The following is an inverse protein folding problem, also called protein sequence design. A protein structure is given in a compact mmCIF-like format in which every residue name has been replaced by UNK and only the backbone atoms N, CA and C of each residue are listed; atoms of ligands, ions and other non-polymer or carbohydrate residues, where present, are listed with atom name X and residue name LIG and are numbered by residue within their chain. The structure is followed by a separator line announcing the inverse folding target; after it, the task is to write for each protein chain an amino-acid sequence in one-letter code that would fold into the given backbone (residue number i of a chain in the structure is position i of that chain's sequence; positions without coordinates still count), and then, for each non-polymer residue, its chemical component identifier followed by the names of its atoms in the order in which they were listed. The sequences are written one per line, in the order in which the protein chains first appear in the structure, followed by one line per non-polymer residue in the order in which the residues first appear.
data_IF_535499935568
#
_entry.id   IF_535499935568
#
_cell.length_a   1.000
_cell.length_b   1.000
_cell.length_c   1.000
_cell.angle_alpha   90.00
_cell.angle_beta   90.00
_cell.angle_gamma   90.00
#
_symmetry.space_group_name_H-M   'P 1'
#
loop_
_entity.id
_entity.type
_entity.pdbx_description
1 polymer ?
#
# COMPACT_ATOMS: atom_id res chain seq x y z
N UNK A 1 39.74 -14.77 -51.48
CA UNK A 1 39.66 -13.49 -51.35
C UNK A 1 39.42 -13.54 -49.71
N UNK A 2 40.93 -13.57 -48.59
CA UNK A 2 40.56 -13.33 -46.75
C UNK A 2 41.26 -12.37 -46.33
N UNK A 3 40.13 -11.11 -45.55
CA UNK A 3 40.95 -10.03 -44.54
C UNK A 3 40.08 -8.48 -44.68
N UNK A 4 38.89 -9.32 -44.83
CA UNK A 4 37.71 -7.83 -44.07
C UNK A 4 37.68 -7.71 -42.56
N UNK A 5 38.33 -9.24 -42.00
CA UNK A 5 37.79 -9.26 -40.00
C UNK A 5 39.31 -8.40 -39.54
N UNK A 6 40.33 -8.49 -40.15
CA UNK A 6 41.11 -7.45 -39.45
C UNK A 6 41.34 -6.00 -39.24
N UNK A 7 40.44 -5.58 -40.38
CA UNK A 7 40.19 -3.94 -40.45
C UNK A 7 39.23 -3.57 -39.93
N UNK A 8 38.16 -4.38 -39.76
CA UNK A 8 36.96 -4.26 -39.06
C UNK A 8 37.30 -4.39 -37.66
N UNK A 9 38.26 -5.30 -37.03
CA UNK A 9 38.58 -5.32 -35.81
C UNK A 9 39.76 -4.39 -35.29
N UNK A 10 40.59 -3.73 -36.32
CA UNK A 10 40.89 -2.89 -36.30
C UNK A 10 40.36 -1.06 -35.54
N UNK A 11 39.26 -1.47 -36.66
CA UNK A 11 38.00 0.08 -36.24
C UNK A 11 37.44 0.01 -34.60
N UNK A 12 37.38 -1.44 -34.80
CA UNK A 12 36.27 -1.53 -33.56
C UNK A 12 37.31 -1.45 -32.39
N UNK A 13 38.32 -1.77 -32.39
CA UNK A 13 39.43 -1.39 -31.34
C UNK A 13 39.77 -0.22 -31.20
N UNK A 14 39.95 0.87 -32.03
CA UNK A 14 39.81 2.45 -32.16
C UNK A 14 38.35 3.02 -31.46
N UNK A 15 37.52 2.27 -32.28
CA UNK A 15 36.49 2.96 -31.36
C UNK A 15 35.97 3.35 -30.29
N UNK A 16 36.65 1.76 -29.51
CA UNK A 16 36.34 0.93 -28.10
C UNK A 16 37.39 2.00 -27.34
N UNK A 17 38.56 2.44 -27.72
CA UNK A 17 39.21 3.17 -26.92
C UNK A 17 39.14 4.41 -26.97
N UNK A 18 38.40 4.82 -27.86
CA UNK A 18 37.53 6.51 -28.51
C UNK A 18 36.87 6.57 -27.41
N UNK A 19 35.85 5.59 -27.56
CA UNK A 19 35.02 5.40 -26.17
C UNK A 19 35.34 5.19 -25.13
N UNK A 20 36.40 4.73 -24.74
CA UNK A 20 36.88 4.64 -23.17
C UNK A 20 37.57 5.84 -22.70
N UNK A 21 38.54 6.98 -23.62
CA UNK A 21 39.14 8.06 -23.29
C UNK A 21 37.74 8.66 -23.33
N UNK A 22 37.03 9.05 -23.89
CA UNK A 22 35.54 9.95 -23.56
C UNK A 22 34.77 9.63 -22.79
N UNK A 23 34.49 8.31 -22.12
CA UNK A 23 33.88 8.21 -21.40
C UNK A 23 34.56 8.56 -19.70
N UNK A 24 36.00 8.15 -19.61
CA UNK A 24 36.68 8.38 -18.45
C UNK A 24 37.24 10.22 -18.39
N UNK A 25 37.37 11.03 -19.27
CA UNK A 25 37.34 12.21 -19.77
C UNK A 25 36.21 13.15 -19.24
N UNK A 26 35.17 12.64 -19.95
CA UNK A 26 34.13 13.46 -19.96
C UNK A 26 32.59 13.50 -19.23
N UNK A 27 32.33 12.12 -19.60
CA UNK A 27 31.17 11.22 -19.38
C UNK A 27 31.12 11.01 -17.86
N UNK A 28 32.41 10.18 -17.23
CA UNK A 28 32.20 9.59 -15.53
C UNK A 28 32.40 11.37 -15.11
N UNK A 29 32.90 11.98 -15.39
CA UNK A 29 33.28 13.26 -14.88
C UNK A 29 32.10 13.99 -13.93
N UNK A 30 31.29 14.32 -15.39
CA UNK A 30 29.85 14.37 -15.44
C UNK A 30 28.78 14.13 -14.67
N UNK A 31 29.06 12.62 -14.86
CA UNK A 31 28.20 11.66 -13.44
C UNK A 31 28.65 11.41 -12.07
N UNK A 32 29.78 11.52 -11.58
CA UNK A 32 29.98 11.76 -10.85
C UNK A 32 29.72 12.95 -10.01
N UNK A 33 29.69 14.15 -10.55
CA UNK A 33 28.75 14.81 -10.49
C UNK A 33 27.64 15.23 -10.03
N UNK A 34 26.59 15.04 -11.49
CA UNK A 34 25.19 14.73 -11.54
C UNK A 34 24.51 13.76 -10.78
N UNK A 35 25.11 12.34 -10.44
CA UNK A 35 24.63 11.53 -10.09
C UNK A 35 25.35 10.80 -9.15
N UNK A 36 26.78 10.79 -8.30
CA UNK A 36 27.21 10.25 -7.56
C UNK A 36 26.47 10.15 -6.11
N UNK A 37 26.07 9.04 -5.50
CA UNK A 37 25.86 9.14 -4.25
C UNK A 37 26.47 9.51 -2.99
N UNK A 38 27.82 9.32 -2.97
CA UNK A 38 28.91 9.26 -1.70
C UNK A 38 28.64 7.89 -0.81
N UNK A 39 30.09 7.62 -0.40
CA UNK A 39 30.43 6.41 -0.03
C UNK A 39 29.23 5.40 0.39
N UNK A 40 29.30 4.85 -0.55
CA UNK A 40 28.55 3.51 -0.81
C UNK A 40 29.71 1.96 -0.73
N UNK A 41 29.55 1.30 0.49
CA UNK A 41 30.17 0.23 0.72
C UNK A 41 29.40 -0.91 0.40
N UNK A 42 29.86 -2.01 -0.26
CA UNK A 42 29.54 -3.67 -0.49
C UNK A 42 30.91 -3.74 -0.49
N UNK A 43 31.42 -4.57 0.03
CA UNK A 43 33.03 -5.93 0.06
C UNK A 43 33.02 -6.75 -1.17
N UNK A 44 34.09 -6.75 -1.65
CA UNK A 44 34.85 -7.75 -2.51
C UNK A 44 34.20 -7.72 -3.64
N UNK A 45 34.92 -7.16 -4.70
CA UNK A 45 34.65 -6.80 -5.99
C UNK A 45 35.03 -5.17 -6.78
N UNK A 46 35.09 -5.79 -7.90
CA UNK A 46 35.12 -3.84 -8.65
C UNK A 46 33.96 -2.71 -7.74
N UNK A 47 34.37 -1.79 -7.19
CA UNK A 47 33.96 -0.95 -6.56
C UNK A 47 32.60 -0.46 -7.74
N UNK A 48 31.56 0.15 -6.96
CA UNK A 48 30.47 0.05 -7.93
C UNK A 48 30.65 1.60 -9.04
N UNK A 49 31.72 2.68 -8.04
CA UNK A 49 32.55 3.54 -9.17
C UNK A 49 33.01 2.87 -10.67
N UNK A 50 33.73 1.48 -10.05
CA UNK A 50 34.93 1.09 -11.25
C UNK A 50 33.40 0.42 -12.21
N UNK A 51 32.80 -0.65 -11.46
CA UNK A 51 31.93 -0.99 -12.50
C UNK A 51 31.17 -0.12 -13.15
N UNK A 52 31.02 0.78 -12.94
CA UNK A 52 30.05 2.20 -13.44
C UNK A 52 30.81 2.75 -14.44
N UNK A 53 31.93 3.04 -13.80
CA UNK A 53 32.89 3.67 -14.93
C UNK A 53 33.69 2.96 -16.09
N UNK A 54 33.56 0.97 -16.09
CA UNK A 54 33.71 0.47 -16.83
C UNK A 54 32.61 -0.15 -18.06
N UNK A 55 31.24 0.73 -17.16
CA UNK A 55 30.04 0.28 -18.60
C UNK A 55 30.19 1.56 -19.42
N UNK A 56 30.72 2.65 -19.03
CA UNK A 56 31.04 3.83 -19.92
C UNK A 56 30.48 4.36 -21.40
N UNK A 57 29.33 4.52 -20.69
CA UNK A 57 28.25 5.33 -22.01
C UNK A 57 26.94 4.10 -22.50
N UNK A 58 27.20 3.03 -21.75
CA UNK A 58 26.12 1.90 -22.25
C UNK A 58 25.67 1.20 -20.85
N UNK A 59 25.85 2.51 -19.63
CA UNK A 59 25.16 1.93 -18.63
C UNK A 59 23.60 1.88 -18.38
N UNK A 60 23.01 2.89 -19.14
CA UNK A 60 21.72 2.91 -19.58
C UNK A 60 21.20 1.60 -20.31
N UNK A 61 21.50 1.47 -22.01
CA UNK A 61 21.24 0.12 -22.25
C UNK A 61 21.11 -1.17 -21.24
N UNK A 62 22.62 -1.40 -20.19
CA UNK A 62 22.94 -2.63 -19.60
C UNK A 62 21.68 -1.95 -18.21
N UNK A 63 21.37 -1.14 -17.76
CA UNK A 63 20.11 -0.76 -17.11
C UNK A 63 18.66 -1.33 -17.61
N UNK A 64 18.81 -1.02 -18.79
CA UNK A 64 17.45 -1.81 -20.03
C UNK A 64 17.36 -3.27 -20.09
N UNK A 65 18.37 -3.67 -20.04
CA UNK A 65 18.57 -4.67 -20.19
C UNK A 65 18.25 -5.53 -18.44
N UNK A 66 19.01 -5.13 -17.55
CA UNK A 66 18.95 -5.70 -16.61
C UNK A 66 17.27 -5.35 -16.19
N UNK A 67 16.63 -4.82 -16.31
CA UNK A 67 15.40 -4.35 -16.25
C UNK A 67 14.73 -5.38 -16.89
N UNK A 68 14.35 -5.39 -18.29
CA UNK A 68 14.21 -6.90 -18.80
C UNK A 68 14.35 -8.11 -18.10
N UNK A 69 15.16 -8.23 -17.46
CA UNK A 69 15.84 -9.43 -17.10
C UNK A 69 14.81 -9.21 -15.71
N UNK A 70 14.83 -8.61 -14.86
CA UNK A 70 13.68 -8.09 -13.65
C UNK A 70 12.83 -8.73 -14.05
N UNK A 71 11.81 -8.23 -14.89
CA UNK A 71 10.51 -8.77 -15.47
C UNK A 71 10.49 -10.00 -15.48
N UNK A 72 11.22 -10.67 -15.75
CA UNK A 72 11.37 -12.05 -16.28
C UNK A 72 11.29 -12.90 -15.02
N UNK A 73 12.49 -12.43 -13.73
CA UNK A 73 11.91 -13.01 -12.46
C UNK A 73 11.08 -12.41 -11.75
N UNK A 74 10.50 -11.83 -11.89
CA UNK A 74 9.09 -11.26 -11.52
C UNK A 74 7.88 -12.53 -11.61
N UNK A 75 8.26 -12.39 -13.19
CA UNK A 75 7.27 -13.40 -13.84
C UNK A 75 6.96 -14.82 -13.00
N UNK A 76 8.42 -15.20 -13.04
CA UNK A 76 8.88 -16.64 -12.61
C UNK A 76 8.68 -17.13 -10.99
N UNK A 77 7.81 -15.78 -10.26
CA UNK A 77 8.14 -15.30 -8.70
C UNK A 77 9.42 -15.60 -7.74
N UNK A 78 10.55 -15.06 -8.42
CA UNK A 78 11.97 -15.25 -7.69
C UNK A 78 12.34 -14.01 -7.80
N UNK A 79 11.10 -13.45 -6.39
CA UNK A 79 11.33 -12.27 -5.79
C UNK A 79 12.98 -12.09 -5.34
N UNK A 80 13.29 -13.19 -4.59
CA UNK A 80 15.20 -12.70 -4.06
C UNK A 80 15.63 -12.40 -4.87
N UNK A 81 15.40 -12.46 -6.51
CA UNK A 81 16.62 -12.13 -7.69
C UNK A 81 16.09 -10.78 -8.22
N UNK A 82 14.90 -10.15 -7.98
CA UNK A 82 14.39 -9.05 -8.51
C UNK A 82 15.07 -7.73 -7.72
N UNK A 83 15.27 -8.26 -6.38
CA UNK A 83 15.85 -6.84 -5.14
C UNK A 83 16.99 -6.85 -5.41
N UNK A 84 17.65 -7.37 -5.34
CA UNK A 84 19.46 -6.59 -6.31
C UNK A 84 19.39 -6.07 -7.50
N UNK A 85 18.10 -6.80 -8.22
CA UNK A 85 18.25 -6.11 -10.09
C UNK A 85 17.59 -4.53 -10.02
N UNK A 86 16.52 -4.47 -9.05
CA UNK A 86 16.10 -2.96 -9.19
C UNK A 86 17.13 -2.34 -8.34
N UNK A 87 17.88 -2.57 -7.38
CA UNK A 87 18.87 -1.71 -6.57
C UNK A 87 19.70 -1.36 -7.98
N UNK A 88 20.91 -2.81 -8.85
CA UNK A 88 21.56 -2.49 -9.54
C UNK A 88 21.43 -1.46 -10.68
N UNK A 89 19.93 -1.60 -11.34
CA UNK A 89 19.44 -0.86 -12.11
C UNK A 89 19.15 0.70 -11.91
N UNK A 90 18.82 1.13 -10.97
CA UNK A 90 18.67 2.33 -9.84
C UNK A 90 19.88 3.28 -9.94
N UNK A 91 21.40 2.09 -9.65
CA UNK A 91 22.54 2.49 -9.66
C UNK A 91 22.97 3.00 -10.92
N UNK A 92 22.46 2.59 -11.95
CA UNK A 92 23.15 2.13 -13.08
C UNK A 92 22.33 3.66 -13.88
N UNK A 93 21.01 3.70 -14.20
CA UNK A 93 20.17 4.92 -14.23
C UNK A 93 19.16 5.36 -13.25
N UNK A 94 19.89 5.95 -12.18
CA UNK A 94 19.30 7.20 -11.34
C UNK A 94 17.61 7.67 -11.89
N UNK A 95 17.85 7.96 -13.32
CA UNK A 95 16.64 8.76 -13.36
C UNK A 95 15.51 7.99 -14.28
N UNK A 96 15.52 6.67 -14.21
CA UNK A 96 14.75 5.77 -14.86
C UNK A 96 13.51 5.71 -13.87
N UNK A 97 12.71 6.42 -13.70
CA UNK A 97 11.26 6.42 -12.92
C UNK A 97 10.41 5.28 -12.69
N UNK A 98 10.60 4.57 -14.10
CA UNK A 98 9.53 3.31 -13.70
C UNK A 98 10.30 2.22 -12.99
N UNK A 99 11.26 2.18 -13.12
CA UNK A 99 12.09 1.20 -11.71
C UNK A 99 12.10 0.89 -10.52
N UNK A 100 11.73 2.72 -10.27
CA UNK A 100 11.43 3.07 -8.96
C UNK A 100 10.02 2.55 -8.71
N UNK A 101 8.79 3.39 -9.15
CA UNK A 101 7.36 2.92 -9.40
C UNK A 101 7.61 1.54 -9.45
N UNK A 102 7.73 1.27 -10.03
CA UNK A 102 6.94 -0.72 -10.62
C UNK A 102 8.24 -1.57 -9.42
N UNK A 103 9.59 -0.99 -9.17
CA UNK A 103 10.13 -1.92 -7.84
C UNK A 103 9.39 -1.61 -6.83
N UNK A 104 9.03 -0.68 -6.48
CA UNK A 104 8.36 -0.27 -5.07
C UNK A 104 7.50 -0.67 -4.70
N UNK A 105 6.31 -0.68 -5.80
CA UNK A 105 4.45 -1.27 -5.87
C UNK A 105 5.02 -2.98 -5.53
N UNK A 106 6.19 -3.75 -6.42
CA UNK A 106 6.11 -4.87 -6.18
C UNK A 106 7.03 -5.25 -5.16
N UNK A 107 7.42 -4.41 -4.22
CA UNK A 107 8.34 -4.75 -3.42
C UNK A 107 7.21 -4.83 -2.09
N UNK A 108 6.65 -3.88 -1.90
CA UNK A 108 5.69 -3.40 -1.28
C UNK A 108 3.96 -4.71 -1.42
N UNK A 109 3.52 -5.05 -2.88
CA UNK A 109 1.79 -5.62 -2.77
C UNK A 109 2.49 -7.17 -3.31
N UNK A 110 3.89 -7.65 -3.81
CA UNK A 110 3.84 -8.80 -4.54
C UNK A 110 4.86 -9.63 -3.71
N UNK A 111 5.62 -9.15 -2.88
CA UNK A 111 6.11 -9.77 -1.76
C UNK A 111 5.41 -11.00 -0.86
N UNK A 112 4.54 -11.83 -1.72
CA UNK A 112 3.33 -12.47 -0.96
C UNK A 112 3.53 -13.79 -0.37
N UNK A 113 2.49 -14.27 0.70
CA UNK A 113 2.09 -15.97 1.29
C UNK A 113 1.68 -16.49 -0.22
N UNK A 114 1.38 -17.66 -0.17
CA UNK A 114 0.83 -18.32 -0.53
C UNK A 114 -0.82 -17.90 -1.13
N UNK A 115 -1.35 -16.92 0.03
CA UNK A 115 -2.75 -16.62 0.44
C UNK A 115 -2.60 -15.46 -0.27
N UNK A 116 -1.49 -14.80 -1.51
CA UNK A 116 -1.41 -13.27 -1.82
C UNK A 116 -1.53 -12.17 -1.01
N UNK A 117 -1.20 -12.86 0.63
CA UNK A 117 -1.02 -11.72 1.55
C UNK A 117 0.77 -11.55 1.39
N UNK A 118 0.41 -9.95 0.93
CA UNK A 118 1.63 -9.06 1.29
C UNK A 118 2.87 -8.90 2.44
N UNK A 119 3.99 -9.42 2.65
CA UNK A 119 4.43 -8.86 3.71
C UNK A 119 5.00 -7.22 3.83
N UNK A 120 4.20 -6.73 4.96
CA UNK A 120 4.40 -5.74 5.71
C UNK A 120 5.66 -4.90 5.96
N UNK A 121 6.32 -5.70 5.89
CA UNK A 121 7.94 -5.44 6.44
C UNK A 121 8.45 -4.96 4.93
N UNK A 122 8.07 -4.88 3.90
CA UNK A 122 8.78 -4.36 3.09
C UNK A 122 8.61 -3.06 2.21
N UNK A 123 7.43 -2.60 3.30
CA UNK A 123 7.06 -1.56 2.78
C UNK A 123 7.78 -0.12 3.16
N UNK A 124 8.51 -0.11 4.17
CA UNK A 124 9.87 0.80 4.58
C UNK A 124 10.22 0.94 3.53
N UNK A 125 11.04 -0.47 3.10
CA UNK A 125 11.76 -0.50 2.04
C UNK A 125 11.29 0.06 0.75
N UNK A 126 10.06 -0.03 0.16
CA UNK A 126 9.55 0.05 -1.08
C UNK A 126 9.52 2.00 -0.76
N UNK A 127 9.03 2.33 0.53
CA UNK A 127 8.97 3.81 0.73
C UNK A 127 10.31 4.37 0.25
N UNK A 128 11.39 3.87 0.91
CA UNK A 128 12.75 4.13 0.89
C UNK A 128 13.28 4.71 -0.24
N UNK A 129 12.74 3.27 -1.63
CA UNK A 129 13.24 2.92 -2.68
C UNK A 129 12.47 4.07 -3.45
N UNK A 130 11.28 4.95 -3.19
CA UNK A 130 9.92 6.18 -3.51
C UNK A 130 11.20 7.41 -3.55
N UNK A 131 11.39 7.58 -2.24
CA UNK A 131 12.47 8.78 -1.43
C UNK A 131 13.55 8.86 -2.32
N UNK A 132 14.16 8.14 -2.66
CA UNK A 132 15.40 7.95 -3.27
C UNK A 132 15.28 8.33 -4.52
N UNK A 133 13.94 7.81 -5.25
CA UNK A 133 13.99 7.75 -6.66
C UNK A 133 13.21 9.30 -7.02
N UNK A 134 12.88 10.02 -6.09
CA UNK A 134 12.28 11.22 -5.79
C UNK A 134 13.08 12.42 -5.44
N UNK A 135 14.64 12.09 -5.24
CA UNK A 135 15.71 12.75 -4.69
C UNK A 135 16.43 12.86 -6.53
N UNK A 136 15.95 12.18 -7.31
CA UNK A 136 16.92 12.33 -8.57
C UNK A 136 15.69 12.72 -9.92
N UNK A 137 14.67 12.66 -8.97
CA UNK A 137 13.42 13.47 -10.69
C UNK A 137 12.40 13.51 -9.95
N UNK A 138 13.37 15.33 -9.37
CA UNK A 138 12.04 16.16 -8.77
C UNK A 138 10.93 17.29 -9.15
N UNK A 139 11.47 17.30 -10.97
CA UNK A 139 10.97 17.88 -11.69
C UNK A 139 9.37 17.30 -11.78
N UNK A 140 9.23 16.00 -11.73
CA UNK A 140 8.45 14.79 -12.46
C UNK A 140 7.64 14.60 -11.54
N UNK A 141 5.91 14.56 -11.70
CA UNK A 141 5.44 13.93 -10.36
C UNK A 141 4.87 12.46 -10.17
N UNK A 142 5.62 11.74 -10.88
CA UNK A 142 4.97 10.37 -10.94
C UNK A 142 5.48 9.58 -9.59
N UNK A 143 6.75 9.84 -8.71
CA UNK A 143 7.73 9.29 -8.08
C UNK A 143 6.88 9.51 -6.41
N UNK A 144 5.93 10.71 -6.46
CA UNK A 144 5.53 11.46 -5.65
C UNK A 144 4.05 11.08 -5.36
N UNK A 145 3.47 10.71 -6.70
CA UNK A 145 2.25 9.75 -6.76
C UNK A 145 1.89 8.73 -6.15
N UNK A 146 3.27 7.51 -6.32
CA UNK A 146 3.38 6.30 -6.10
C UNK A 146 3.84 6.50 -4.73
N UNK A 147 4.31 7.14 -3.99
CA UNK A 147 4.60 7.59 -2.65
C UNK A 147 3.28 7.89 -1.92
N UNK A 148 2.57 8.74 -2.36
CA UNK A 148 1.63 8.99 -1.72
C UNK A 148 0.21 7.80 -1.95
N UNK A 149 0.91 7.29 -2.96
CA UNK A 149 -0.50 5.82 -2.79
C UNK A 149 0.12 4.61 -2.17
N UNK A 150 1.23 4.36 -1.99
CA UNK A 150 1.76 3.23 -0.81
C UNK A 150 0.58 4.13 0.69
N UNK A 151 0.93 5.23 0.57
CA UNK A 151 0.26 5.71 2.58
C UNK A 151 -1.34 5.72 2.07
N UNK A 152 -1.90 5.96 0.94
CA UNK A 152 -3.12 5.66 0.51
C UNK A 152 -3.76 4.67 0.15
N UNK A 153 -3.18 3.75 -0.04
CA UNK A 153 -4.13 2.41 -0.22
C UNK A 153 -3.20 1.31 0.38
N UNK A 154 -1.84 1.42 0.66
CA UNK A 154 -1.02 -0.09 0.69
C UNK A 154 -1.22 0.11 2.50
N UNK A 155 -0.78 0.87 2.83
CA UNK A 155 -0.51 1.50 4.65
C UNK A 155 -2.20 1.64 5.03
N UNK A 156 -3.22 2.78 4.54
CA UNK A 156 -4.78 3.01 4.64
C UNK A 156 -4.57 3.07 6.19
N UNK A 157 -3.77 3.90 6.61
CA UNK A 157 -3.89 4.49 8.15
C UNK A 157 -3.05 5.84 7.96
N UNK A 158 -1.97 6.19 7.28
CA UNK A 158 -1.33 7.68 7.40
C UNK A 158 -1.64 8.56 6.39
N UNK A 159 -3.18 9.15 6.22
CA UNK A 159 -3.74 9.33 5.32
C UNK A 159 -2.66 10.97 5.31
N UNK A 160 -2.24 11.76 6.49
CA UNK A 160 -2.05 13.00 5.91
C UNK A 160 -0.57 13.04 5.27
N UNK A 161 -0.41 11.89 5.54
CA UNK A 161 1.35 11.72 4.74
C UNK A 161 0.64 11.41 3.39
N UNK A 162 -0.27 10.59 3.12
CA UNK A 162 -0.57 10.36 1.43
C UNK A 162 -0.79 11.86 0.94
N UNK A 163 -2.17 12.62 1.73
CA UNK A 163 -2.02 13.79 0.80
C UNK A 163 -0.85 15.08 1.04
N UNK A 164 0.17 15.00 1.52
CA UNK A 164 1.20 15.70 1.73
C UNK A 164 1.98 15.16 0.23
N UNK A 165 2.19 14.08 0.12
CA UNK A 165 2.62 13.47 -1.13
C UNK A 165 1.87 13.58 -2.61
N UNK A 166 0.67 13.74 -2.21
CA UNK A 166 -0.11 14.34 -3.50
C UNK A 166 -0.15 15.55 -3.80
N UNK A 167 -0.65 16.44 -2.77
CA UNK A 167 0.06 17.77 -2.69
C UNK A 167 1.06 18.27 -3.93
N UNK A 168 2.18 17.72 -3.68
CA UNK A 168 3.61 17.79 -4.41
C UNK A 168 3.24 16.96 -5.50
N UNK A 169 2.61 15.80 -5.98
CA UNK A 169 2.33 15.38 -7.18
C UNK A 169 1.52 16.09 -8.28
N UNK A 170 0.55 16.71 -7.73
CA UNK A 170 -0.40 17.39 -8.43
C UNK A 170 0.01 19.12 -8.73
N UNK A 171 1.17 19.74 -8.05
CA UNK A 171 1.84 20.91 -8.31
C UNK A 171 3.07 20.65 -9.00
N UNK A 172 3.29 19.04 -9.53
CA UNK A 172 4.64 19.43 -11.01
C UNK A 172 3.70 19.64 -11.96
N UNK A 173 4.51 19.77 -13.16
CA UNK A 173 4.11 19.69 -14.42
C UNK A 173 3.63 19.02 -14.96
N UNK A 174 2.91 18.54 -16.26
CA UNK A 174 1.95 17.40 -16.65
C UNK A 174 1.90 16.68 -16.04
N UNK A 175 1.26 16.59 -14.97
CA UNK A 175 0.41 15.43 -14.22
C UNK A 175 -0.67 15.12 -14.78
N UNK A 176 -1.23 13.64 -14.88
CA UNK A 176 -2.03 13.46 -15.57
C UNK A 176 -3.57 13.44 -14.44
N UNK A 177 -4.67 14.23 -15.68
CA UNK A 177 -5.88 15.01 -15.11
C UNK A 177 -6.42 13.91 -14.36
N UNK A 178 -6.80 12.62 -14.29
CA UNK A 178 -7.53 11.38 -13.68
C UNK A 178 -6.39 11.43 -12.65
N UNK A 179 -5.19 11.27 -12.36
CA UNK A 179 -4.31 11.73 -10.86
C UNK A 179 -5.15 12.48 -9.91
N UNK A 180 -4.90 13.77 -10.44
CA UNK A 180 -5.26 14.86 -9.68
C UNK A 180 -6.60 14.40 -9.28
N UNK A 181 -7.81 13.75 -9.38
CA UNK A 181 -8.97 13.47 -8.58
C UNK A 181 -8.43 12.87 -7.21
N UNK A 182 -7.55 12.11 -6.98
CA UNK A 182 -7.14 10.94 -5.58
C UNK A 182 -6.71 11.45 -4.63
N UNK A 183 -6.20 13.18 -4.90
CA UNK A 183 -6.21 13.98 -3.67
C UNK A 183 -7.08 14.25 -2.91
N UNK A 184 -8.28 14.85 -3.45
CA UNK A 184 -9.75 14.51 -2.90
C UNK A 184 -10.46 13.66 -1.88
N UNK A 185 -9.69 12.24 -2.75
CA UNK A 185 -10.27 11.12 -1.89
C UNK A 185 -9.43 10.98 -1.03
N UNK A 186 -8.30 11.42 -1.09
CA UNK A 186 -6.94 11.48 0.20
C UNK A 186 -7.48 12.61 1.53
N UNK A 187 -7.86 13.50 1.01
CA UNK A 187 -8.41 14.71 1.88
C UNK A 187 -9.43 14.24 2.98
N UNK A 188 -10.39 13.29 1.68
CA UNK A 188 -11.46 12.97 2.49
C UNK A 188 -11.19 11.34 3.83
N UNK A 189 -10.41 10.76 3.04
CA UNK A 189 -9.61 9.88 4.09
C UNK A 189 -8.97 10.41 5.37
N UNK A 190 -8.39 11.09 5.00
CA UNK A 190 -7.45 12.19 6.04
C UNK A 190 -8.49 12.78 7.20
N UNK A 191 -9.94 13.15 6.69
CA UNK A 191 -10.96 13.55 7.39
C UNK A 191 -10.58 15.11 7.46
N UNK A 192 -9.91 15.91 6.17
CA UNK A 192 -10.03 17.11 5.49
C UNK A 192 -11.39 17.21 4.68
N UNK A 193 -12.66 17.45 5.10
CA UNK A 193 -13.12 17.18 4.68
C UNK A 193 -14.37 18.50 3.59
N UNK A 194 -13.88 19.52 4.06
CA UNK A 194 -13.65 20.76 3.21
C UNK A 194 -12.91 21.24 2.35
N UNK A 195 -11.38 20.63 2.15
CA UNK A 195 -10.67 21.07 1.65
C UNK A 195 -10.71 19.44 0.48
N UNK A 196 -11.29 18.28 0.53
CA UNK A 196 -11.77 17.52 -0.44
C UNK A 196 -12.72 18.67 -1.65
N UNK A 197 -13.53 19.41 -0.49
CA UNK A 197 -15.09 20.40 -1.51
C UNK A 197 -14.34 21.08 -1.96
N UNK A 198 -13.05 21.91 -2.14
CA UNK A 198 -12.35 23.20 -2.70
C UNK A 198 -11.78 22.25 -3.38
N UNK A 199 -11.26 21.14 -3.00
CA UNK A 199 -10.53 20.52 -4.65
C UNK A 199 -11.66 19.89 -5.44
N UNK A 200 -12.76 19.36 -5.23
CA UNK A 200 -13.40 18.95 -6.00
C UNK A 200 -14.17 20.49 -7.18
N UNK A 201 -14.65 21.79 -6.24
CA UNK A 201 -14.84 22.69 -7.01
C UNK A 201 -13.39 23.47 -7.96
N UNK A 202 -12.54 23.53 -7.81
CA UNK A 202 -11.44 23.39 -8.62
C UNK A 202 -11.52 22.89 -9.72
N UNK A 203 -11.22 20.97 -9.50
CA UNK A 203 -11.26 20.23 -10.64
C UNK A 203 -12.82 20.47 -11.55
N UNK A 204 -14.26 20.35 -11.54
CA UNK A 204 -15.16 20.81 -12.30
C UNK A 204 -14.81 22.33 -12.43
N UNK A 205 -14.14 23.23 -12.24
CA UNK A 205 -13.95 24.58 -12.54
C UNK A 205 -13.11 24.49 -14.04
N UNK A 206 -12.04 24.01 -13.29
CA UNK A 206 -10.81 23.54 -14.18
C UNK A 206 -11.48 22.81 -15.73
N UNK A 207 -11.96 21.88 -15.78
CA UNK A 207 -12.68 20.64 -16.31
C UNK A 207 -13.84 21.31 -17.80
N UNK A 208 -14.62 22.62 -16.97
CA UNK A 208 -15.83 23.33 -17.31
C UNK A 208 -15.30 24.56 -18.54
N UNK A 209 -14.33 25.25 -17.58
CA UNK A 209 -13.52 26.30 -18.29
C UNK A 209 -12.78 25.45 -19.97
N UNK A 210 -12.17 24.55 -19.49
CA UNK A 210 -11.32 23.58 -20.71
C UNK A 210 -12.43 23.45 -21.94
N UNK A 211 -13.70 22.81 -21.18
CA UNK A 211 -14.20 21.87 -22.55
C UNK A 211 -15.41 23.58 -23.14
N UNK A 212 -15.26 24.57 -22.03
CA UNK A 212 -16.02 25.68 -22.98
C UNK A 212 -14.93 25.80 -24.01
N UNK A 213 -13.51 25.65 -24.01
CA UNK A 213 -12.51 26.29 -24.94
C UNK A 213 -12.80 25.06 -25.98
N UNK A 214 -12.59 23.88 -25.87
CA UNK A 214 -12.49 22.84 -26.70
C UNK A 214 -13.78 22.06 -27.70
N UNK A 215 -15.05 22.17 -26.63
CA UNK A 215 -16.17 21.44 -27.06
C UNK A 215 -15.74 20.11 -27.56
N UNK A 216 -15.08 19.17 -27.14
CA UNK A 216 -14.78 17.88 -27.59
C UNK A 216 -15.68 16.99 -26.37
N UNK A 217 -15.31 15.57 -27.29
CA UNK A 217 -15.88 14.44 -26.22
C UNK A 217 -15.63 14.29 -24.94
N UNK A 218 -13.85 14.12 -25.27
CA UNK A 218 -13.02 14.10 -24.50
C UNK A 218 -13.12 15.16 -23.01
N UNK A 219 -13.23 16.14 -22.84
CA UNK A 219 -13.52 17.26 -22.00
C UNK A 219 -15.49 17.41 -21.47
N UNK A 220 -15.99 16.70 -22.38
CA UNK A 220 -16.98 16.77 -22.02
C UNK A 220 -17.19 15.70 -20.55
N UNK A 221 -16.64 14.76 -21.21
CA UNK A 221 -16.38 13.47 -19.98
C UNK A 221 -16.02 13.91 -19.19
N UNK A 222 -15.05 14.20 -18.98
CA UNK A 222 -13.96 15.03 -17.86
C UNK A 222 -15.11 16.00 -16.98
N UNK A 223 -15.67 16.96 -17.76
CA UNK A 223 -16.47 17.94 -16.96
C UNK A 223 -17.19 17.32 -16.05
N UNK A 224 -18.50 16.39 -16.75
CA UNK A 224 -19.24 15.75 -16.20
C UNK A 224 -18.83 14.23 -15.17
N UNK A 225 -17.65 14.03 -14.97
CA UNK A 225 -17.57 13.32 -14.03
C UNK A 225 -16.33 14.07 -12.73
N UNK A 226 -16.56 15.24 -13.05
CA UNK A 226 -16.06 16.50 -11.90
C UNK A 226 -17.23 16.83 -11.27
N UNK A 227 -18.19 17.52 -12.48
CA UNK A 227 -19.49 17.46 -11.71
C UNK A 227 -20.11 16.56 -10.96
N UNK A 228 -20.10 15.26 -11.56
CA UNK A 228 -20.62 14.19 -10.32
C UNK A 228 -20.06 14.04 -9.27
N UNK A 229 -18.75 13.92 -9.37
CA UNK A 229 -17.76 13.80 -8.25
C UNK A 229 -18.25 15.31 -6.81
N UNK A 230 -18.11 16.14 -7.17
CA UNK A 230 -18.66 17.42 -6.53
C UNK A 230 -20.10 17.36 -6.12
N UNK A 231 -21.17 16.76 -7.01
CA UNK A 231 -22.33 16.86 -6.18
C UNK A 231 -22.18 15.25 -5.52
N UNK A 232 -21.60 14.19 -5.73
CA UNK A 232 -21.60 13.51 -4.63
C UNK A 232 -21.37 13.91 -3.15
N UNK A 233 -20.33 14.59 -3.07
CA UNK A 233 -19.66 15.33 -1.91
C UNK A 233 -20.73 15.71 -1.35
N UNK A 234 -21.49 16.76 -2.02
CA UNK A 234 -22.00 18.32 -1.48
C UNK A 234 -23.46 17.22 -1.05
N UNK A 235 -23.56 16.22 -1.67
CA UNK A 235 -24.43 15.12 -0.99
C UNK A 235 -24.33 14.61 0.28
N UNK A 236 -22.87 13.76 0.23
CA UNK A 236 -22.65 13.22 1.35
C UNK A 236 -22.61 14.21 2.61
N UNK A 237 -21.92 15.15 2.13
CA UNK A 237 -21.88 16.54 3.41
C UNK A 237 -23.21 16.68 3.74
N UNK A 238 -23.97 16.95 2.91
CA UNK A 238 -25.58 16.92 3.64
C UNK A 238 -26.32 15.74 4.47
N UNK A 239 -26.62 15.06 3.90
CA UNK A 239 -26.75 13.22 4.25
C UNK A 239 -26.33 12.93 5.25
N UNK A 240 -24.80 12.81 5.91
CA UNK A 240 -24.19 12.63 7.23
C UNK A 240 -23.97 13.61 7.94
N UNK A 241 -24.77 14.68 7.88
CA UNK A 241 -24.79 15.66 8.73
C UNK A 241 -24.07 16.82 8.96
N UNK A 242 -22.90 16.86 8.07
CA UNK A 242 -21.72 17.75 8.01
C UNK A 242 -22.02 19.61 8.07
N UNK A 243 -22.94 20.05 7.60
CA UNK A 243 -23.44 21.23 7.59
C UNK A 243 -24.28 21.62 9.25
N UNK A 244 -25.01 20.33 8.81
CA UNK A 244 -25.77 20.45 10.11
C UNK A 244 -25.16 20.68 11.76
N UNK A 245 -23.95 19.80 12.16
CA UNK A 245 -22.79 20.30 12.92
C UNK A 245 -22.27 21.50 12.96
N UNK A 246 -21.97 21.81 11.88
CA UNK A 246 -21.33 22.99 11.61
C UNK A 246 -22.30 24.67 12.16
N UNK A 247 -23.24 23.79 11.88
CA UNK A 247 -24.25 25.06 11.97
C UNK A 247 -25.37 25.10 13.40
N UNK A 248 -24.70 23.82 13.99
CA UNK A 248 -25.21 23.42 15.59
C UNK A 248 -26.81 23.40 15.53
N UNK A 249 -27.16 22.61 14.23
CA UNK A 249 -28.72 22.41 13.71
C UNK A 249 -28.84 20.74 13.94
N UNK A 250 -27.65 20.20 14.07
CA UNK A 250 -27.25 18.22 13.80
C UNK A 250 -28.90 17.61 14.67
N UNK A 251 -29.52 17.65 15.51
CA UNK A 251 -29.84 17.44 16.51
C UNK A 251 -31.72 17.65 15.55
N UNK A 252 -31.73 18.61 14.98
CA UNK A 252 -33.08 18.94 14.09
C UNK A 252 -33.18 18.20 13.01
N UNK A 253 -32.47 17.36 12.01
CA UNK A 253 -33.05 16.90 10.78
C UNK A 253 -32.13 15.84 11.07
N UNK A 254 -33.24 14.72 10.29
CA UNK A 254 -32.81 13.20 10.10
C UNK A 254 -31.68 13.27 9.12
N UNK A 255 -30.51 12.77 9.88
CA UNK A 255 -29.47 12.93 9.35
C UNK A 255 -28.83 11.40 9.25
N UNK A 256 -28.33 10.41 8.36
CA UNK A 256 -28.25 9.26 7.96
C UNK A 256 -27.33 8.91 8.86
N UNK A 257 -26.33 9.47 9.73
CA UNK A 257 -25.54 9.76 11.19
C UNK A 257 -25.85 9.86 12.20
N UNK A 258 -27.17 10.20 12.09
CA UNK A 258 -28.20 10.47 13.34
C UNK A 258 -28.92 9.51 14.66
N UNK A 259 -28.81 8.04 13.94
CA UNK A 259 -29.41 7.07 14.93
C UNK A 259 -27.75 5.57 14.60
N UNK A 260 -27.12 5.80 15.12
CA UNK A 260 -25.54 5.22 15.43
C UNK A 260 -25.77 3.47 14.78
N UNK A 261 -25.43 2.82 14.26
CA UNK A 261 -25.51 1.90 13.96
C UNK A 261 -24.70 1.20 15.25
N UNK A 262 -25.05 0.22 16.00
CA UNK A 262 -24.56 -1.07 16.69
C UNK A 262 -24.11 -1.42 15.87
N UNK A 263 -22.24 -1.57 15.84
CA UNK A 263 -21.29 -2.88 15.15
C UNK A 263 -21.54 -4.19 15.84
N UNK A 264 -21.61 -4.07 17.34
CA UNK A 264 -22.09 -5.49 17.63
C UNK A 264 -21.38 -6.73 17.86
N UNK A 265 -19.94 -6.15 17.00
CA UNK A 265 -18.50 -6.93 16.80
C UNK A 265 -18.82 -7.99 17.91
N UNK A 266 -18.17 -9.24 17.63
CA UNK A 266 -17.55 -10.35 18.45
C UNK A 266 -17.23 -11.13 17.17
N UNK A 267 -15.99 -12.29 18.11
CA UNK A 267 -15.35 -12.91 17.24
C UNK A 267 -15.17 -13.87 18.38
N UNK A 268 -14.32 -15.33 17.52
CA UNK A 268 -13.92 -16.42 17.97
C UNK A 268 -12.61 -16.49 17.16
N UNK A 269 -11.59 -16.65 18.09
CA UNK A 269 -10.29 -17.22 17.07
C UNK A 269 -10.05 -18.80 17.72
N UNK A 270 -10.31 -19.47 16.59
CA UNK A 270 -9.74 -20.74 16.90
C UNK A 270 -8.04 -21.30 16.21
N UNK A 271 -7.23 -22.18 16.39
CA UNK A 271 -6.01 -22.02 16.16
C UNK A 271 -6.70 -23.90 15.86
N UNK A 272 -7.13 -24.14 14.84
CA UNK A 272 -7.24 -25.18 14.13
C UNK A 272 -6.26 -25.94 13.31
N UNK A 273 -5.06 -25.41 13.06
CA UNK A 273 -3.91 -26.07 12.94
C UNK A 273 -2.43 -25.73 13.45
N UNK A 274 -1.37 -25.90 13.65
CA UNK A 274 0.03 -25.33 14.05
C UNK A 274 0.06 -24.13 12.75
N UNK A 275 0.29 -22.69 13.02
CA UNK A 275 0.20 -21.56 12.49
C UNK A 275 -1.12 -21.26 11.75
N UNK A 276 -1.91 -21.81 11.98
CA UNK A 276 -3.34 -21.40 11.24
C UNK A 276 -4.32 -21.46 12.27
N UNK A 277 -5.01 -19.61 11.88
CA UNK A 277 -5.81 -19.31 12.80
C UNK A 277 -7.33 -19.25 11.15
N UNK A 278 -8.08 -19.81 12.61
CA UNK A 278 -9.69 -19.30 12.15
C UNK A 278 -10.48 -18.18 12.70
N UNK A 279 -10.50 -16.98 11.99
CA UNK A 279 -11.15 -15.87 12.93
C UNK A 279 -12.64 -16.08 11.98
N UNK A 280 -13.78 -16.15 13.05
CA UNK A 280 -15.55 -16.13 12.63
C UNK A 280 -15.80 -15.02 13.39
N UNK A 281 -16.47 -14.47 13.41
CA UNK A 281 -17.50 -13.31 13.81
C UNK A 281 -18.87 -12.63 13.26
N UNK A 282 -19.49 -11.40 13.98
CA UNK A 282 -20.50 -10.66 13.83
C UNK A 282 -19.72 -9.46 13.30
N UNK A 283 -20.66 -8.65 12.40
CA UNK A 283 -20.51 -7.37 12.23
C UNK A 283 -22.03 -6.77 12.00
N UNK A 284 -22.37 -5.78 12.29
CA UNK A 284 -24.10 -5.25 12.56
C UNK A 284 -24.29 -4.56 11.75
N UNK A 285 -23.22 -4.52 10.56
CA UNK A 285 -23.71 -3.14 9.27
C UNK A 285 -23.95 -4.68 8.17
N UNK A 286 -25.36 -4.88 8.04
CA UNK A 286 -25.75 -6.18 6.92
C UNK A 286 -25.60 -5.84 5.91
N UNK A 287 -24.44 -4.77 5.34
CA UNK A 287 -23.94 -4.69 3.88
C UNK A 287 -22.89 -5.24 3.63
N UNK A 288 -22.21 -5.50 2.11
CA UNK A 288 -21.46 -6.54 2.13
C UNK A 288 -20.08 -5.30 2.13
N UNK A 289 -18.54 -5.58 2.34
CA UNK A 289 -17.73 -4.60 1.79
C UNK A 289 -16.88 -3.93 3.08
N UNK A 290 -17.06 -3.78 4.35
CA UNK A 290 -16.17 -3.79 5.59
C UNK A 290 -15.05 -4.71 5.38
N UNK A 291 -14.14 -4.45 5.48
CA UNK A 291 -12.72 -4.63 6.03
C UNK A 291 -12.26 -4.72 7.44
N UNK A 292 -12.42 -5.42 8.27
CA UNK A 292 -11.42 -4.90 9.69
C UNK A 292 -10.26 -5.89 9.77
N UNK A 293 -9.32 -4.90 9.60
CA UNK A 293 -7.91 -4.93 9.59
C UNK A 293 -7.56 -6.56 10.83
N UNK A 294 -6.87 -7.76 10.24
CA UNK A 294 -6.50 -8.13 11.70
C UNK A 294 -5.22 -8.36 11.04
N UNK A 295 -4.48 -7.95 12.25
CA UNK A 295 -3.21 -8.20 12.27
C UNK A 295 -2.45 -9.59 13.67
N UNK A 296 -1.99 -10.23 12.81
CA UNK A 296 -1.01 -11.21 14.40
C UNK A 296 0.63 -10.49 14.49
N UNK A 297 1.25 -10.35 15.16
CA UNK A 297 2.46 -9.68 15.59
C UNK A 297 3.81 -10.50 16.59
N UNK A 298 4.85 -10.16 16.79
CA UNK A 298 4.77 -10.48 17.78
C UNK A 298 4.45 -9.49 19.09
N UNK A 299 4.46 -9.56 20.13
CA UNK A 299 4.01 -9.08 21.38
C UNK A 299 4.73 -7.51 20.86
N UNK A 300 6.39 -7.80 21.22
CA UNK A 300 7.17 -6.73 21.51
C UNK A 300 7.41 -5.95 20.15
N UNK A 301 6.91 -6.40 18.90
CA UNK A 301 7.29 -5.49 17.67
C UNK A 301 5.83 -4.89 17.06
N UNK A 302 5.89 -3.65 16.54
CA UNK A 302 5.36 -2.52 16.13
C UNK A 302 6.05 -2.27 14.52
N UNK A 303 5.53 -2.73 13.79
CA UNK A 303 6.41 -2.20 12.56
C UNK A 303 5.60 -0.49 12.44
N UNK A 304 6.66 -0.24 11.72
CA UNK A 304 6.55 1.49 11.59
C UNK A 304 6.59 1.99 10.19
N UNK A 305 5.70 2.82 10.01
CA UNK A 305 5.43 2.69 8.02
C UNK A 305 6.50 3.53 7.37
N UNK A 306 7.45 4.15 8.61
CA UNK A 306 8.16 5.33 8.00
C UNK A 306 9.67 4.49 7.24
N UNK A 307 10.42 5.10 5.90
CA UNK A 307 11.29 4.63 4.95
C UNK A 307 12.22 4.33 6.05
N UNK A 308 12.78 3.46 5.23
CA UNK A 308 14.00 2.20 6.20
C UNK A 308 15.20 2.94 6.38
N UNK A 309 16.16 2.85 6.86
CA UNK A 309 16.95 4.30 6.83
C UNK A 309 18.06 4.00 5.88
N UNK A 310 17.94 2.76 5.13
CA UNK A 310 18.52 2.68 3.88
C UNK A 310 17.85 1.44 2.79
N UNK A 311 18.58 1.11 1.79
CA UNK A 311 18.15 0.10 0.80
C UNK A 311 18.84 -0.88 1.08
N UNK A 312 18.60 -2.06 2.75
CA UNK A 312 18.57 -3.11 2.83
C UNK A 312 17.54 -4.15 2.64
N UNK A 313 17.26 -4.84 1.64
CA UNK A 313 16.01 -5.58 1.37
C UNK A 313 16.30 -6.88 2.41
N UNK A 314 16.92 -7.14 3.58
CA UNK A 314 16.83 -8.02 4.10
C UNK A 314 15.86 -7.52 5.38
N UNK A 315 14.88 -8.71 5.35
CA UNK A 315 14.19 -8.51 6.76
C UNK A 315 14.33 -9.41 7.66
N UNK A 316 14.24 -9.23 9.04
CA UNK A 316 14.64 -10.11 10.29
C UNK A 316 13.14 -11.10 9.96
N UNK A 317 13.77 -12.22 9.57
CA UNK A 317 12.59 -13.30 9.47
C UNK A 317 12.73 -13.74 10.81
N UNK A 318 12.98 -13.82 11.57
CA UNK A 318 12.74 -14.12 13.35
C UNK A 318 11.07 -13.15 13.67
N UNK A 319 10.88 -12.29 13.42
CA UNK A 319 10.02 -11.48 13.18
C UNK A 319 8.44 -12.20 12.58
N UNK A 320 7.32 -12.12 13.30
CA UNK A 320 6.07 -12.57 12.64
C UNK A 320 5.48 -10.91 12.16
N UNK A 321 4.39 -10.74 11.38
CA UNK A 321 3.73 -9.37 10.89
C UNK A 321 2.66 -10.41 9.94
N UNK A 322 1.59 -10.78 10.02
CA UNK A 322 0.97 -11.07 9.17
C UNK A 322 -0.50 -9.91 9.61
N UNK A 323 -0.87 -9.13 8.26
CA UNK A 323 -2.07 -8.99 8.12
C UNK A 323 -2.74 -9.06 7.06
N UNK A 324 -4.39 -9.59 6.80
CA UNK A 324 -5.38 -9.76 6.51
C UNK A 324 -6.71 -9.20 6.48
N UNK A 325 -7.45 -8.40 5.77
CA UNK A 325 -8.56 -7.66 6.26
C UNK A 325 -9.56 -8.79 5.86
N UNK A 326 -10.10 -8.65 7.14
CA UNK A 326 -11.78 -9.54 7.04
C UNK A 326 -12.65 -9.34 6.70
N UNK A 327 -13.53 -9.46 5.39
CA UNK A 327 -14.75 -9.48 4.71
C UNK A 327 -15.57 -9.46 5.07
N UNK A 328 -16.33 -8.84 5.42
CA UNK A 328 -17.56 -8.53 5.75
C UNK A 328 -18.60 -9.26 4.98
N UNK A 329 -19.69 -9.81 5.22
CA UNK A 329 -20.62 -10.17 4.37
C UNK A 329 -22.31 -10.68 5.10
N UNK A 330 -22.91 -9.70 4.41
CA UNK A 330 -24.27 -10.10 5.42
C UNK A 330 -24.35 -9.80 6.69
N UNK A 331 -23.55 -8.81 7.24
CA UNK A 331 -22.94 -8.64 8.99
C UNK A 331 -22.49 -9.82 9.66
N UNK A 332 -21.49 -11.02 9.06
CA UNK A 332 -20.49 -11.72 9.24
C UNK A 332 -19.25 -11.48 8.65
N UNK A 333 -18.43 -12.44 8.85
CA UNK A 333 -17.10 -12.98 8.78
C UNK A 333 -16.29 -13.99 8.80
N UNK A 334 -16.09 -14.82 8.30
CA UNK A 334 -15.47 -16.38 8.44
C UNK A 334 -13.83 -16.24 7.34
N UNK A 335 -13.16 -16.07 8.37
CA UNK A 335 -11.32 -16.21 7.72
C UNK A 335 -10.46 -17.26 8.36
N UNK A 336 -10.00 -18.48 7.55
CA UNK A 336 -9.04 -19.39 7.92
C UNK A 336 -7.46 -18.99 7.03
N UNK A 337 -6.95 -18.29 8.02
CA UNK A 337 -5.51 -17.82 7.67
C UNK A 337 -4.68 -18.87 7.94
N UNK A 338 -3.79 -19.22 6.90
CA UNK A 338 -3.02 -20.40 6.73
C UNK A 338 -1.34 -19.55 7.23
N UNK A 339 -0.66 -19.75 7.95
CA UNK A 339 0.69 -19.12 7.69
C UNK A 339 2.04 -20.34 8.02
N UNK A 340 1.23 -21.52 7.82
CA UNK A 340 2.51 -22.83 8.03
C UNK A 340 3.02 -22.35 6.99
N UNK A 341 2.70 -22.41 5.60
CA UNK A 341 3.26 -22.55 4.13
C UNK A 341 4.20 -21.59 3.93
N UNK A 342 4.62 -21.03 4.31
CA UNK A 342 5.60 -19.66 4.51
C UNK A 342 6.34 -19.46 5.57
N UNK A 343 7.15 -20.26 5.89
CA UNK A 343 7.93 -20.23 7.36
C UNK A 343 8.89 -19.28 7.28
N UNK A 344 9.51 -18.84 6.08
CA UNK A 344 10.54 -17.57 6.16
C UNK A 344 9.79 -16.24 6.63
N UNK A 345 8.88 -16.33 6.34
CA UNK A 345 7.83 -14.89 6.51
C UNK A 345 7.48 -14.99 7.48
N UNK A 346 6.74 -16.10 7.94
CA UNK A 346 6.03 -16.39 9.59
C UNK A 346 6.72 -16.75 10.29
N UNK A 347 8.12 -16.20 11.00
CA UNK A 347 9.40 -17.20 12.14
C UNK A 347 8.38 -18.04 12.92
N UNK A 348 7.18 -17.40 13.62
CA UNK A 348 6.90 -18.00 15.02
C UNK A 348 7.78 -18.22 16.14
N UNK A 349 9.15 -17.17 16.68
CA UNK A 349 9.83 -17.37 17.00
C UNK A 349 10.09 -16.74 18.82
N UNK A 350 8.78 -15.00 18.86
CA UNK A 350 8.69 -14.71 20.00
C UNK A 350 7.65 -15.90 21.15
N UNK A 351 8.13 -15.44 22.59
CA UNK A 351 7.02 -16.36 23.46
C UNK A 351 5.80 -16.10 23.02
N UNK A 352 5.00 -14.77 23.08
CA UNK A 352 3.68 -13.89 23.00
C UNK A 352 3.60 -12.94 21.81
N UNK A 353 2.74 -12.92 21.15
CA UNK A 353 1.91 -12.49 19.70
C UNK A 353 1.11 -11.91 20.68
N UNK A 354 0.04 -10.68 19.86
CA UNK A 354 -0.69 -9.99 19.57
C UNK A 354 -1.74 -10.61 17.96
N UNK A 355 -3.00 -10.46 18.39
CA UNK A 355 -3.88 -10.79 17.30
C UNK A 355 -4.83 -9.52 17.65
N UNK A 356 -4.68 -8.74 17.21
CA UNK A 356 -5.29 -7.07 17.19
C UNK A 356 -6.51 -6.91 15.78
N UNK A 357 -7.93 -6.23 16.23
CA UNK A 357 -8.59 -5.82 15.26
C UNK A 357 -8.63 -4.79 15.21
N UNK A 358 -8.83 -4.10 13.99
CA UNK A 358 -8.58 -2.71 13.74
C UNK A 358 -9.85 -2.42 12.39
N UNK A 359 -10.51 -1.47 12.78
CA UNK A 359 -11.72 -0.69 11.63
C UNK A 359 -11.92 0.74 11.66
N UNK A 360 -11.47 1.51 10.56
CA UNK A 360 -11.18 2.71 10.60
C UNK A 360 -12.55 3.25 9.51
N UNK A 361 -13.69 4.05 9.89
CA UNK A 361 -14.30 5.10 9.01
C UNK A 361 -13.93 5.20 7.78
N UNK A 362 -12.83 5.87 8.31
CA UNK A 362 -12.28 6.76 6.74
C UNK A 362 -11.58 5.47 6.07
N UNK A 363 -11.33 4.16 6.12
CA UNK A 363 -10.84 3.19 4.78
C UNK A 363 -12.21 2.81 4.40
N UNK A 364 -13.15 2.81 5.12
CA UNK A 364 -14.46 1.96 4.81
C UNK A 364 -15.22 2.42 3.51
N UNK A 365 -16.03 1.71 2.63
CA UNK A 365 -16.18 1.96 1.23
C UNK A 365 -17.58 3.28 1.27
N UNK A 366 -17.94 3.85 0.41
CA UNK A 366 -18.41 5.16 0.24
C UNK A 366 -20.12 4.78 0.87
N UNK A 367 -20.52 3.33 0.71
CA UNK A 367 -22.25 3.12 0.96
C UNK A 367 -22.10 2.54 2.64
N UNK A 368 -20.91 2.02 2.88
CA UNK A 368 -20.70 2.09 4.52
C UNK A 368 -20.53 3.30 5.60
N UNK A 369 -19.79 3.89 4.86
CA UNK A 369 -19.72 5.34 5.33
C UNK A 369 -20.68 6.35 5.41
N UNK A 370 -22.07 6.32 4.40
CA UNK A 370 -23.35 6.79 4.14
C UNK A 370 -23.67 6.27 5.47
N UNK A 371 -23.26 5.05 6.49
CA UNK A 371 -24.08 5.11 7.48
C UNK A 371 -23.17 5.39 8.59
N UNK A 372 -22.14 5.10 8.62
CA UNK A 372 -21.52 5.57 9.82
C UNK A 372 -20.23 6.77 9.60
N UNK A 373 -20.76 7.73 8.83
CA UNK A 373 -20.14 8.56 8.82
C UNK A 373 -18.56 8.47 8.09
N UNK A 374 -18.10 10.04 8.39
CA UNK A 374 -16.63 9.85 7.56
C UNK A 374 -15.54 9.41 8.94
N UNK A 375 -16.10 9.55 10.40
CA UNK A 375 -15.23 10.16 11.66
C UNK A 375 -15.97 8.73 12.45
N UNK A 376 -16.59 8.08 12.04
CA UNK A 376 -17.37 7.12 12.93
C UNK A 376 -18.51 7.10 13.76
N UNK A 377 -19.27 8.65 13.56
CA UNK A 377 -20.14 9.29 14.03
C UNK A 377 -21.47 8.56 14.11
N UNK A 378 -21.59 8.06 12.97
CA UNK A 378 -22.97 6.95 13.10
C UNK A 378 -22.76 5.25 13.09
N UNK A 379 -21.73 5.28 14.20
CA UNK A 379 -21.54 4.01 14.71
C UNK A 379 -21.11 3.50 16.26
N UNK A 380 -21.73 2.49 16.95
CA UNK A 380 -21.36 2.53 18.54
C UNK A 380 -20.64 1.20 18.24
N UNK A 381 -20.18 0.63 19.26
CA UNK A 381 -19.88 -0.99 19.76
C UNK A 381 -19.74 -0.76 21.03
N UNK A 382 -20.68 -1.61 21.72
CA UNK A 382 -20.72 -2.27 23.13
C UNK A 382 -19.52 -2.29 23.97
N UNK A 383 -18.13 -2.60 23.40
CA UNK A 383 -17.07 -3.41 23.75
C UNK A 383 -16.23 -2.64 23.34
N UNK A 384 -15.73 -2.28 22.07
CA UNK A 384 -14.70 -2.23 21.38
C UNK A 384 -14.49 -0.76 20.45
N UNK A 385 -15.13 0.15 21.03
CA UNK A 385 -15.05 1.79 20.53
C UNK A 385 -13.75 2.07 21.26
N UNK A 386 -12.79 2.37 20.46
CA UNK A 386 -11.69 3.05 21.21
C UNK A 386 -11.36 4.27 20.50
N UNK A 387 -11.67 5.78 21.28
CA UNK A 387 -11.48 6.74 20.19
C UNK A 387 -9.96 7.65 20.84
N UNK A 388 -9.52 6.99 21.92
CA UNK A 388 -8.33 7.26 21.99
C UNK A 388 -7.33 6.75 21.17
N UNK A 389 -7.12 5.61 20.17
CA UNK A 389 -6.13 5.04 19.04
C UNK A 389 -6.40 6.18 17.82
N UNK A 390 -7.59 6.96 18.07
CA UNK A 390 -7.01 8.00 17.09
C UNK A 390 -8.16 9.33 17.48
N UNK A 391 -7.33 10.58 17.52
CA UNK A 391 -8.09 11.20 18.39
C UNK A 391 -8.76 11.86 16.88
N UNK A 392 -10.20 12.33 17.43
CA UNK A 392 -10.64 12.46 16.47
C UNK A 392 -11.85 12.06 15.43
N UNK A 393 -11.45 10.60 15.98
CA UNK A 393 -11.94 9.74 15.17
C UNK A 393 -12.30 8.60 15.95
N UNK A 394 -13.81 7.77 16.05
CA UNK A 394 -14.25 6.86 16.49
C UNK A 394 -13.66 5.87 15.71
N UNK A 395 -13.28 4.44 16.57
CA UNK A 395 -12.24 3.64 15.76
C UNK A 395 -12.46 2.39 16.35
N UNK A 396 -13.09 0.98 15.72
CA UNK A 396 -13.29 0.01 16.62
C UNK A 396 -11.53 -0.57 16.28
N UNK A 397 -11.47 -1.09 17.23
CA UNK A 397 -9.97 -1.86 18.03
C UNK A 397 -10.28 -2.40 19.44
N UNK A 398 -9.28 -3.93 19.28
CA UNK A 398 -9.68 -4.97 20.55
C UNK A 398 -8.16 -5.72 19.87
N UNK A 399 -7.94 -6.45 20.80
CA UNK A 399 -6.70 -7.59 21.07
C UNK A 399 -6.96 -8.67 21.47
N UNK A 400 -6.16 -9.67 21.32
CA UNK A 400 -6.23 -11.05 22.05
C UNK A 400 -4.34 -11.56 21.98
N UNK A 401 -4.11 -11.81 23.40
CA UNK A 401 -2.90 -12.37 23.51
C UNK A 401 -2.70 -13.70 23.38
N UNK A 402 -1.87 -14.24 22.35
CA UNK A 402 -1.23 -15.63 21.88
C UNK A 402 -0.37 -16.18 22.00
N UNK A 403 -0.04 -17.13 23.11
CA UNK A 403 0.99 -17.70 23.34
C UNK A 403 2.19 -18.12 22.11
N UNK A 404 2.87 -18.98 21.67
CA UNK A 404 3.61 -19.84 20.75
C UNK A 404 3.09 -20.85 21.01
N UNK A 405 3.07 -21.64 22.39
CA UNK A 405 2.49 -22.79 22.23
C UNK A 405 1.05 -22.92 22.16
N UNK A 406 0.35 -21.88 22.23
CA UNK A 406 -1.14 -22.02 21.23
C UNK A 406 -1.05 -22.07 20.17
N UNK A 407 -0.14 -20.96 19.30
CA UNK A 407 -0.32 -20.79 17.88
C UNK A 407 0.61 -22.30 17.15
N UNK A 408 1.63 -22.85 17.92
CA UNK A 408 1.86 -23.92 17.18
C UNK A 408 0.99 -25.75 18.09
N UNK A 409 0.46 -25.29 18.54
CA UNK A 409 -0.09 -26.72 19.57
C UNK A 409 0.46 -27.30 19.83
N UNK A 410 1.25 -26.91 21.15
CA UNK A 410 2.49 -27.42 21.58
C UNK A 410 1.94 -27.66 22.95
N UNK A 411 2.19 -28.59 24.01
CA UNK A 411 1.58 -28.88 25.23
C UNK A 411 0.37 -29.49 25.52
N UNK A 412 -0.06 -28.45 26.40
CA UNK A 412 -1.53 -28.40 26.76
C UNK A 412 -2.19 -28.14 25.38
N UNK A 413 -2.07 -27.99 24.63
CA UNK A 413 -2.69 -26.96 23.28
C UNK A 413 -3.13 -27.79 22.00
N UNK A 414 -2.24 -29.06 22.09
CA UNK A 414 -2.12 -29.99 21.60
C UNK A 414 -3.31 -30.06 20.65
N UNK A 415 -4.55 -30.41 21.32
CA UNK A 415 -6.10 -30.62 20.68
C UNK A 415 -6.77 -29.03 20.11
N UNK A 416 -5.86 -28.12 19.98
CA UNK A 416 -6.21 -26.48 19.83
C UNK A 416 -6.42 -25.63 20.79
N UNK A 417 -6.72 -24.59 20.14
CA UNK A 417 -6.91 -22.92 21.49
C UNK A 417 -7.86 -22.41 20.57
N UNK A 418 -8.98 -22.35 21.70
CA UNK A 418 -10.29 -21.34 21.11
C UNK A 418 -10.32 -19.81 22.08
N UNK A 419 -10.45 -18.83 21.73
CA UNK A 419 -10.84 -17.96 22.44
C UNK A 419 -11.97 -17.13 21.41
N UNK A 420 -12.94 -16.68 22.93
CA UNK A 420 -14.65 -16.20 22.09
C UNK A 420 -14.28 -14.89 22.94
N UNK A 421 -14.46 -13.72 22.14
CA UNK A 421 -15.17 -12.54 22.63
C UNK A 421 -16.64 -12.35 23.33
N UNK A 422 -16.23 -11.89 24.72
CA UNK A 422 -17.57 -11.69 25.46
C UNK A 422 -18.54 -11.08 24.59
N UNK A 423 -19.85 -12.08 24.88
CA UNK A 423 -21.33 -11.70 24.00
C UNK A 423 -21.00 -12.45 22.65
N UNK A 424 -20.02 -13.39 22.30
CA UNK A 424 -19.51 -14.29 21.13
C UNK A 424 -20.97 -15.31 21.24
N UNK A 425 -21.66 -15.67 20.11
CA UNK A 425 -22.98 -17.01 20.07
C UNK A 425 -22.18 -17.65 18.80
N UNK A 426 -22.10 -18.89 19.25
CA UNK A 426 -22.09 -19.73 18.13
C UNK A 426 -23.35 -20.10 16.63
N UNK A 427 -22.45 -19.70 15.73
CA UNK A 427 -23.55 -20.06 14.80
C UNK A 427 -24.02 -21.25 14.08
N UNK A 428 -25.05 -21.58 14.51
CA UNK A 428 -25.75 -23.09 14.64
C UNK A 428 -25.93 -23.38 13.30
N UNK A 429 -26.12 -23.03 11.79
CA UNK A 429 -27.26 -23.25 10.72
C UNK A 429 -26.60 -21.78 9.94
N UNK A 430 -26.06 -22.26 9.06
CA UNK A 430 -25.43 -21.75 7.66
C UNK A 430 -27.20 -21.54 6.78
N UNK A 431 -27.82 -20.33 6.39
CA UNK A 431 -28.76 -20.54 5.59
C UNK A 431 -27.67 -20.53 4.20
N UNK A 432 -28.75 -20.95 3.57
CA UNK A 432 -28.09 -20.67 1.81
C UNK A 432 -27.73 -19.62 1.97
N UNK A 433 -28.14 -18.71 2.25
CA UNK A 433 -27.81 -16.85 1.76
C UNK A 433 -26.48 -16.65 2.56
N UNK A 434 -25.73 -17.35 3.98
CA UNK A 434 -25.05 -17.01 4.75
C UNK A 434 -23.77 -17.80 3.97
N UNK A 435 -23.94 -18.73 3.01
CA UNK A 435 -22.51 -19.14 2.38
C UNK A 435 -21.57 -17.87 1.90
N UNK A 436 -20.84 -17.70 2.48
CA UNK A 436 -19.57 -17.09 1.64
C UNK A 436 -18.74 -18.22 0.65
N UNK A 437 -19.09 -17.65 -0.60
CA UNK A 437 -18.00 -18.24 -1.82
C UNK A 437 -17.68 -19.51 -1.39
N UNK A 438 -17.96 -20.44 -1.48
CA UNK A 438 -17.13 -21.70 -2.38
C UNK A 438 -16.19 -21.58 -3.27
N UNK A 439 -16.22 -20.49 -3.81
CA UNK A 439 -14.99 -19.79 -4.88
C UNK A 439 -14.02 -19.15 -4.71
N UNK A 440 -13.12 -19.86 -4.03
CA UNK A 440 -11.57 -19.28 -3.99
C UNK A 440 -10.62 -20.70 -3.91
N UNK A 441 -11.02 -21.82 -3.98
CA UNK A 441 -10.44 -23.04 -4.32
C UNK A 441 -9.70 -23.33 -5.75
N UNK A 442 -9.89 -22.60 -6.76
CA UNK A 442 -9.13 -22.90 -7.90
C UNK A 442 -8.78 -21.97 -8.63
N UNK A 443 -7.34 -22.49 -9.01
CA UNK A 443 -6.20 -21.05 -9.90
C UNK A 443 -5.34 -20.89 -8.94
#
# INVERSE_FOLDING_TARGET
MKKPRTLLLGILTALLVAQGVLSQRFIFPQWKRDYSTGNLGIAEGLTPDQLLASLSGLRTLVAGILWVKTDEYFHNGQFDAVVPLVRLVTWLDPRQEEVYATGAWHIAYNFTDEQNRSDRRYIPLALRLLQEGVQYNQNHYRLFHETGWLYYHKIDDDYDKAVKWFEQSVSKPGVLKYLRSILASAYQRDGRIEDALVWYAKLEKDAADEFAVTKDPTTRILKDTQEKNLNNHLIRMTSRGYFGKKAGVYDKYPYDTHNPVNLNFTFKVEVVDKKVIRVTGTWGIPTTGARVRCVLRDADYNLKWEPAPGLDFDIDRNRTFMLDPLYTQNGRFDRRIDMSRNPTMYGFKSDEYVLEFYFSPRSAPPHIQDKIGWNGEGMTDRQFIDDKVRPGQRVLFTSVKLTRDQILRRGEYRDGYVYRSPGYKEVTTLEESDVIFRGSMRN
#
